data_IF_465253910701
#
_entry.id   IF_465253910701
#
_cell.length_a   1.000
_cell.length_b   1.000
_cell.length_c   1.000
_cell.angle_alpha   90.00
_cell.angle_beta   90.00
_cell.angle_gamma   90.00
#
_symmetry.space_group_name_H-M   'P 1'
#
loop_
_entity.id
_entity.type
_entity.pdbx_description
1 polymer ?
#
# COMPACT_ATOMS: atom_id res chain seq x y z
N UNK A 1 1.63 -9.72 23.77
CA UNK A 1 2.79 -8.83 22.70
C UNK A 1 2.24 -7.71 22.00
N UNK A 2 3.02 -6.32 22.17
CA UNK A 2 2.39 -5.26 21.68
C UNK A 2 2.46 -5.30 19.88
N UNK A 3 1.11 -4.71 19.51
CA UNK A 3 0.90 -4.81 17.90
C UNK A 3 1.67 -3.84 17.34
N UNK A 4 2.23 -2.68 17.99
CA UNK A 4 2.86 -1.65 17.38
C UNK A 4 4.40 -2.74 17.05
N UNK A 5 4.49 -2.74 18.07
CA UNK A 5 6.21 -4.02 17.74
C UNK A 5 6.42 -4.62 16.33
N UNK A 6 5.02 -5.64 16.08
CA UNK A 6 5.00 -6.20 14.85
C UNK A 6 4.62 -5.20 13.65
N UNK A 7 4.07 -4.53 14.05
CA UNK A 7 3.95 -3.47 12.97
C UNK A 7 5.49 -2.74 12.12
N UNK A 8 6.16 -2.62 13.79
CA UNK A 8 7.34 -1.75 13.19
C UNK A 8 8.47 -3.17 12.38
N UNK A 9 8.10 -4.06 12.99
CA UNK A 9 9.28 -5.73 12.78
C UNK A 9 8.69 -5.82 11.09
N UNK A 10 7.57 -5.70 10.91
CA UNK A 10 6.87 -5.46 9.44
C UNK A 10 6.96 -4.79 8.74
N UNK A 11 7.01 -3.47 8.63
CA UNK A 11 7.77 -2.12 7.88
C UNK A 11 9.26 -2.14 7.82
N UNK A 12 9.71 -3.06 8.93
CA UNK A 12 11.81 -2.95 8.15
C UNK A 12 11.84 -4.28 7.69
N UNK A 13 10.78 -5.36 7.98
CA UNK A 13 11.24 -6.39 6.87
C UNK A 13 10.53 -5.77 5.31
N UNK A 14 9.71 -4.87 5.35
CA UNK A 14 9.22 -4.68 3.71
C UNK A 14 10.17 -3.26 3.37
N UNK A 15 10.92 -3.05 4.13
CA UNK A 15 11.84 -2.07 3.86
C UNK A 15 12.89 -3.04 3.09
N UNK A 16 13.57 -4.02 3.72
CA UNK A 16 14.52 -5.03 3.99
C UNK A 16 14.57 -5.17 1.96
N UNK A 17 13.22 -5.64 1.85
CA UNK A 17 12.76 -6.36 0.16
C UNK A 17 12.77 -5.75 -0.30
N UNK A 18 13.09 -4.22 -0.02
CA UNK A 18 12.50 -2.89 -1.23
C UNK A 18 11.15 -2.22 -1.42
N UNK A 19 10.09 -2.58 -0.69
CA UNK A 19 8.92 -2.43 -0.56
C UNK A 19 9.18 -0.73 0.71
N UNK A 20 9.95 -0.66 1.05
CA UNK A 20 10.15 -0.05 2.23
C UNK A 20 9.71 1.91 1.98
N UNK A 21 9.05 2.50 3.23
CA UNK A 21 8.94 3.52 2.85
C UNK A 21 9.98 4.50 2.21
N UNK A 22 10.55 4.57 1.28
CA UNK A 22 11.52 5.17 1.14
C UNK A 22 10.56 6.04 -0.18
N UNK A 23 10.61 7.41 0.29
CA UNK A 23 9.74 9.11 -0.16
C UNK A 23 8.83 9.00 -0.06
N UNK A 24 8.09 9.76 0.70
CA UNK A 24 6.69 10.88 1.27
C UNK A 24 6.31 10.68 -0.23
N UNK A 25 4.82 9.84 -0.28
CA UNK A 25 3.60 10.17 -1.25
C UNK A 25 3.01 8.86 -2.08
N UNK A 26 4.12 7.72 -2.60
CA UNK A 26 3.72 6.80 -3.60
C UNK A 26 4.98 6.25 -4.05
N UNK A 27 4.62 4.89 -3.11
CA UNK A 27 5.76 3.89 -4.01
C UNK A 27 4.28 2.76 -3.99
N UNK A 28 3.48 2.82 -5.25
CA UNK A 28 2.99 2.16 -6.01
C UNK A 28 3.51 0.89 -5.87
N UNK A 29 3.12 -0.32 -4.82
CA UNK A 29 3.61 -1.79 -5.38
C UNK A 29 2.69 -2.32 -6.31
N UNK A 30 1.95 -1.26 -7.19
CA UNK A 30 0.95 -2.15 -8.34
C UNK A 30 2.14 -2.82 -9.14
N UNK A 31 1.81 -3.79 -9.66
CA UNK A 31 2.63 -5.14 -10.42
C UNK A 31 3.32 -5.96 -9.54
N UNK A 32 3.55 -5.79 -8.16
CA UNK A 32 4.39 -6.20 -7.02
C UNK A 32 3.75 -7.37 -6.51
N UNK A 33 4.23 -8.65 -6.41
CA UNK A 33 3.59 -9.39 -5.45
C UNK A 33 4.29 -9.98 -4.56
N UNK A 34 3.69 -9.58 -3.06
CA UNK A 34 4.64 -9.77 -1.68
C UNK A 34 4.18 -11.48 -1.65
N UNK A 35 5.17 -12.72 -2.02
CA UNK A 35 4.97 -13.67 -0.90
C UNK A 35 5.35 -13.93 0.02
N UNK A 36 4.95 -14.38 0.90
CA UNK A 36 4.46 -14.83 2.58
C UNK A 36 4.66 -15.81 2.86
N UNK A 37 5.84 -16.78 2.98
CA UNK A 37 5.90 -18.53 3.65
C UNK A 37 5.82 -18.17 4.82
N UNK A 38 4.74 -18.79 5.68
CA UNK A 38 4.39 -19.04 6.99
C UNK A 38 4.27 -20.09 7.18
N UNK A 39 4.61 -21.04 8.33
CA UNK A 39 3.97 -22.50 9.29
C UNK A 39 3.12 -22.36 10.26
N UNK A 40 2.89 -20.96 10.50
CA UNK A 40 2.23 -20.30 11.97
C UNK A 40 2.47 -21.30 12.97
N UNK A 41 4.17 -21.63 13.15
CA UNK A 41 4.16 -22.07 14.41
C UNK A 41 4.65 -20.97 15.30
N UNK A 42 4.90 -19.51 15.15
CA UNK A 42 5.15 -18.89 15.84
C UNK A 42 3.96 -16.97 15.39
N UNK A 43 3.05 -17.26 16.84
CA UNK A 43 2.03 -16.22 16.50
C UNK A 43 3.18 -14.36 16.31
N UNK A 44 3.91 -14.44 16.68
CA UNK A 44 4.40 -13.22 16.37
C UNK A 44 4.72 -12.70 15.31
N UNK A 45 5.10 -14.11 14.63
CA UNK A 45 5.47 -13.78 12.91
C UNK A 45 4.41 -13.71 11.51
N UNK A 46 3.33 -15.03 11.96
CA UNK A 46 2.02 -14.87 11.74
C UNK A 46 1.98 -13.10 11.64
N UNK A 47 1.67 -12.93 13.28
CA UNK A 47 0.79 -11.06 12.86
C UNK A 47 1.88 -10.35 12.34
N UNK A 48 3.56 -10.53 12.22
CA UNK A 48 4.15 -9.50 11.52
C UNK A 48 3.82 -9.44 9.81
N UNK A 49 3.69 -11.11 9.37
CA UNK A 49 3.31 -11.52 7.81
C UNK A 49 2.01 -10.62 7.40
N UNK A 50 0.92 -10.62 8.21
CA UNK A 50 -0.39 -10.27 8.68
C UNK A 50 -0.22 -8.90 8.19
N UNK A 51 0.40 -7.85 8.58
CA UNK A 51 0.44 -7.01 9.02
C UNK A 51 1.18 -6.39 7.80
N UNK A 52 2.24 -6.72 7.34
CA UNK A 52 2.90 -6.72 5.95
C UNK A 52 2.51 -7.09 5.02
N UNK A 53 1.31 -8.11 4.46
CA UNK A 53 0.45 -7.78 3.35
C UNK A 53 -0.44 -7.17 4.03
N UNK A 54 -1.59 -6.61 4.45
CA UNK A 54 -2.25 -5.24 4.70
C UNK A 54 -1.64 -4.06 4.45
N UNK A 55 -0.28 -3.87 4.45
CA UNK A 55 0.59 -2.54 4.34
C UNK A 55 0.25 -2.46 2.70
N UNK A 56 1.05 -3.78 1.90
CA UNK A 56 1.21 -4.28 0.56
C UNK A 56 -0.27 -4.01 -0.26
N UNK A 57 -1.20 -4.43 0.36
CA UNK A 57 -2.66 -4.70 -0.27
C UNK A 57 -2.59 -3.41 -0.33
N UNK A 58 -3.08 -2.31 0.65
CA UNK A 58 -3.27 -0.60 1.01
C UNK A 58 -2.58 0.18 -0.04
N UNK A 59 -0.72 -0.32 -0.50
CA UNK A 59 -0.25 0.54 -1.57
C UNK A 59 -0.31 -0.38 -2.47
N UNK A 60 -1.45 -1.28 -3.21
CA UNK A 60 -1.92 -1.49 -4.63
C UNK A 60 -0.94 -2.91 -5.20
N UNK A 61 -0.23 -3.86 -4.42
CA UNK A 61 0.77 -4.69 -4.57
C UNK A 61 -0.51 -5.95 -3.89
N UNK A 62 -0.57 -7.32 -5.38
CA UNK A 62 -0.60 -8.46 -4.93
C UNK A 62 -0.48 -9.28 -3.65
N UNK A 63 -0.80 -10.01 -3.15
CA UNK A 63 -0.10 -10.96 -2.04
C UNK A 63 -0.46 -12.54 -1.95
N UNK A 64 0.09 -13.46 -1.90
CA UNK A 64 0.50 -14.71 -1.79
C UNK A 64 0.73 -15.22 -0.32
N UNK A 65 0.38 -16.09 -0.03
CA UNK A 65 0.15 -17.16 1.57
C UNK A 65 0.00 -18.47 0.93
N UNK A 66 1.45 -18.72 1.28
CA UNK A 66 1.59 -20.03 1.47
C UNK A 66 2.36 -21.26 2.38
N UNK A 67 2.14 -22.25 2.79
CA UNK A 67 2.60 -23.09 3.85
C UNK A 67 3.96 -23.51 3.17
N UNK A 68 5.21 -23.37 3.94
CA UNK A 68 6.54 -23.64 3.60
C UNK A 68 6.01 -25.29 2.97
N UNK A 69 7.19 -25.42 1.90
CA UNK A 69 7.63 -26.80 1.74
C UNK A 69 8.18 -27.00 2.86
N UNK A 70 8.40 -28.91 2.15
CA UNK A 70 9.47 -29.28 3.00
C UNK A 70 11.24 -29.06 3.43
N UNK A 71 11.24 -28.46 4.60
CA UNK A 71 12.67 -27.87 4.54
C UNK A 71 12.70 -26.52 4.21
N UNK A 72 11.74 -25.89 3.91
CA UNK A 72 11.78 -24.34 3.54
C UNK A 72 11.50 -23.20 4.75
N UNK A 73 12.40 -22.65 5.07
CA UNK A 73 12.18 -21.83 6.72
C UNK A 73 11.34 -20.68 5.99
N UNK A 74 10.19 -20.36 7.27
CA UNK A 74 9.44 -19.09 6.37
C UNK A 74 10.37 -18.03 6.64
N UNK A 75 9.67 -17.33 5.48
CA UNK A 75 10.32 -16.03 4.79
C UNK A 75 9.43 -15.21 4.41
N UNK A 76 9.54 -13.96 4.01
CA UNK A 76 8.85 -13.31 2.71
C UNK A 76 9.62 -12.89 1.75
N UNK A 77 9.76 -12.35 0.45
CA UNK A 77 10.02 -12.35 -0.71
C UNK A 77 8.79 -11.30 -1.83
N UNK A 78 9.26 -11.03 -2.67
CA UNK A 78 9.16 -9.65 -3.47
C UNK A 78 9.44 -10.00 -4.51
N UNK A 79 8.10 -10.87 -5.45
CA UNK A 79 8.17 -11.48 -6.93
C UNK A 79 7.63 -10.38 -7.73
N UNK A 80 7.87 -9.60 -8.70
CA UNK A 80 7.79 -9.03 -10.20
C UNK A 80 8.68 -7.91 -10.24
N UNK A 81 9.05 -7.87 -11.19
CA UNK A 81 9.71 -6.66 -12.48
C UNK A 81 9.58 -5.15 -12.29
N UNK A 82 10.50 -4.29 -12.83
CA UNK A 82 9.85 -3.42 -12.69
C UNK A 82 8.45 -2.83 -12.79
N UNK A 83 8.04 -2.06 -11.58
CA UNK A 83 6.47 -1.35 -11.85
C UNK A 83 5.84 -0.85 -12.70
N UNK A 84 4.68 -1.75 -13.35
CA UNK A 84 4.14 -0.88 -14.10
C UNK A 84 3.55 0.46 -14.28
N UNK A 85 3.93 1.53 -14.94
CA UNK A 85 3.23 2.43 -14.59
C UNK A 85 1.53 2.86 -14.39
N UNK A 86 1.11 3.58 -13.65
CA UNK A 86 0.51 3.07 -13.15
C UNK A 86 -0.91 3.99 -14.51
N UNK A 87 -1.43 2.94 -15.28
CA UNK A 87 -2.03 3.61 -16.84
C UNK A 87 -3.01 4.95 -16.08
N UNK A 88 -2.75 6.08 -16.48
CA UNK A 88 -3.50 7.59 -16.21
C UNK A 88 -4.65 7.02 -16.31
N UNK A 89 -5.61 7.25 -14.97
CA UNK A 89 -7.12 7.02 -14.83
C UNK A 89 -7.48 8.08 -15.69
N UNK A 90 -8.11 8.15 -17.06
CA UNK A 90 -8.91 9.32 -17.77
C UNK A 90 -9.75 10.09 -16.42
N UNK A 91 -9.45 11.39 -16.22
CA UNK A 91 -10.52 11.71 -15.55
C UNK A 91 -12.10 11.37 -15.90
N UNK A 92 -12.60 10.51 -15.67
CA UNK A 92 -14.24 10.82 -15.82
C UNK A 92 -15.07 11.98 -15.70
N UNK A 93 -15.62 12.71 -16.72
CA UNK A 93 -15.65 13.74 -16.52
C UNK A 93 -16.90 13.70 -15.21
N UNK A 94 -16.90 14.94 -14.67
CA UNK A 94 -17.52 15.37 -14.07
C UNK A 94 -17.51 16.92 -14.11
N UNK A 95 -18.64 17.23 -14.74
CA UNK A 95 -18.83 18.57 -15.58
C UNK A 95 -18.78 19.96 -14.60
N UNK A 96 -17.84 20.47 -14.71
CA UNK A 96 -17.60 21.92 -14.11
C UNK A 96 -19.28 22.71 -14.44
N UNK A 97 -20.28 22.55 -13.21
CA UNK A 97 -21.21 23.50 -13.23
C UNK A 97 -20.75 24.93 -12.44
N UNK A 98 -19.79 25.89 -13.40
CA UNK A 98 -19.35 27.01 -12.80
C UNK A 98 -20.71 27.94 -12.75
N UNK A 99 -21.36 27.82 -11.54
CA UNK A 99 -22.44 29.04 -11.04
C UNK A 99 -22.00 29.64 -10.69
N UNK A 100 -21.60 30.72 -11.31
CA UNK A 100 -21.28 32.28 -11.18
C UNK A 100 -22.74 33.23 -11.04
N UNK A 101 -22.95 33.10 -9.62
CA UNK A 101 -23.68 34.29 -9.12
C UNK A 101 -23.18 35.63 -8.73
N UNK A 102 -22.46 36.38 -9.50
CA UNK A 102 -21.97 37.78 -9.41
C UNK A 102 -22.38 38.27 -8.45
N UNK A 103 -21.58 38.77 -7.16
CA UNK A 103 -22.06 39.73 -6.07
C UNK A 103 -21.48 40.99 -6.99
N UNK A 104 -23.01 42.13 -6.92
CA UNK A 104 -22.92 43.39 -7.42
C UNK A 104 -22.77 44.17 -5.73
N UNK A 105 -22.15 45.14 -5.81
CA UNK A 105 -21.70 45.92 -4.10
C UNK A 105 -23.01 47.16 -5.13
N UNK A 106 -23.69 47.76 -3.75
CA UNK A 106 -24.46 49.08 -3.41
C UNK A 106 -24.31 49.96 -4.33
N UNK A 107 -25.72 50.52 -4.78
CA UNK A 107 -25.77 51.89 -5.22
C UNK A 107 -26.61 52.80 -4.54
N UNK A 108 -25.74 53.56 -3.72
CA UNK A 108 -26.59 54.51 -3.08
C UNK A 108 -26.76 55.96 -3.57
N UNK A 109 -27.45 56.69 -4.23
CA UNK A 109 -27.03 58.09 -4.78
C UNK A 109 -29.31 58.61 -4.92
N UNK A 110 -29.74 59.34 -4.77
CA UNK A 110 -29.49 60.71 -3.77
C UNK A 110 -30.47 61.32 -3.12
#
# INVERSE_FOLDING_TARGET
MSWKRAQFHAESMLANLGAGPKVKGRKDLRGRKLLLVDDEANPYRTMCFTIAAKIVKKRGGDIEIRAPKAGEIPHAEILGGPPEKPEPRKPEGRKSEARTRTSTPGTKRR
#
